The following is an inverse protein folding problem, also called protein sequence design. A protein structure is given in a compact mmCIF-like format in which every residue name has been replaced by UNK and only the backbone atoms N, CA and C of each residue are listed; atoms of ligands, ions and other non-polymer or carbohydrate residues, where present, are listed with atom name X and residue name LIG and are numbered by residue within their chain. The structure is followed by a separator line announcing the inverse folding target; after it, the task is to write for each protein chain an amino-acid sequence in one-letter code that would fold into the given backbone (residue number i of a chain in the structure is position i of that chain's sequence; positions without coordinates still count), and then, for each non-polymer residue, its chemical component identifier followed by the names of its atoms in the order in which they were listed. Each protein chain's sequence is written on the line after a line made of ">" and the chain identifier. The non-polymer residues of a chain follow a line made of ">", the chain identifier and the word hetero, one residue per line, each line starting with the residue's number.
data_IF_214591201214
#
_entry.id   IF_214591201214
#
_cell.length_a   1.000
_cell.length_b   1.000
_cell.length_c   1.000
_cell.angle_alpha   90.00
_cell.angle_beta   90.00
_cell.angle_gamma   90.00
#
_symmetry.space_group_name_H-M   'P 1'
#
loop_
_entity.id
_entity.type
_entity.pdbx_description
1 polymer ?
#
# COMPACT_ATOMS: atom_id res chain seq x y z
N UNK A 1 23.69 88.47 -37.43
CA UNK A 1 23.72 87.77 -38.99
C UNK A 1 24.29 86.47 -38.88
N UNK A 2 23.50 85.82 -39.79
CA UNK A 2 24.10 84.49 -40.49
C UNK A 2 25.65 83.62 -39.67
N UNK A 3 24.96 82.32 -38.90
CA UNK A 3 24.78 81.27 -39.97
C UNK A 3 26.27 80.09 -40.41
N UNK A 4 26.01 79.24 -39.72
CA UNK A 4 26.33 77.90 -39.74
C UNK A 4 27.98 77.55 -40.77
N UNK A 5 29.15 77.01 -39.59
CA UNK A 5 29.85 76.00 -39.95
C UNK A 5 29.96 74.67 -38.85
N UNK A 6 29.89 73.63 -39.42
CA UNK A 6 29.71 72.05 -38.39
C UNK A 6 31.05 71.95 -37.69
N UNK A 7 31.09 71.70 -36.54
CA UNK A 7 31.89 70.84 -35.97
C UNK A 7 31.06 69.44 -34.79
N UNK A 8 31.10 68.72 -35.85
CA UNK A 8 30.27 67.05 -35.46
C UNK A 8 31.67 66.30 -34.69
N UNK A 9 31.81 66.16 -33.13
CA UNK A 9 32.28 65.34 -33.00
C UNK A 9 32.25 63.98 -32.46
N UNK A 10 32.41 63.14 -33.91
CA UNK A 10 32.28 61.66 -33.45
C UNK A 10 32.70 61.55 -32.22
N UNK A 11 31.83 60.95 -31.01
CA UNK A 11 32.35 60.27 -29.78
C UNK A 11 33.02 59.35 -30.94
N UNK A 12 33.91 58.52 -30.57
CA UNK A 12 34.72 57.41 -31.22
C UNK A 12 33.90 56.43 -30.03
N UNK A 13 33.32 55.19 -30.38
CA UNK A 13 33.12 54.30 -29.75
C UNK A 13 34.44 53.50 -28.71
N UNK A 14 34.47 53.71 -27.59
CA UNK A 14 35.12 52.92 -27.26
C UNK A 14 35.22 52.03 -26.78
N UNK A 15 35.51 51.04 -27.61
CA UNK A 15 35.57 49.35 -27.80
C UNK A 15 37.26 49.22 -28.28
N UNK A 16 37.62 48.08 -27.25
CA UNK A 16 38.48 47.70 -27.60
C UNK A 16 39.94 47.26 -28.81
N UNK A 17 40.69 47.81 -29.41
CA UNK A 17 40.85 47.15 -30.91
C UNK A 17 41.13 46.01 -31.12
N UNK A 18 40.91 44.98 -31.96
CA UNK A 18 41.36 43.54 -31.97
C UNK A 18 41.90 42.89 -33.58
N UNK A 19 42.26 42.20 -33.56
CA UNK A 19 42.67 41.29 -34.77
C UNK A 19 41.38 40.30 -34.72
N UNK A 20 41.48 39.55 -34.07
CA UNK A 20 40.58 38.27 -34.11
C UNK A 20 39.53 38.40 -32.91
N UNK A 21 38.68 37.16 -33.00
CA UNK A 21 37.51 37.06 -31.75
C UNK A 21 37.88 36.89 -30.84
N UNK A 22 39.09 36.42 -30.42
CA UNK A 22 40.31 35.80 -29.56
C UNK A 22 40.26 36.87 -28.85
N UNK A 23 40.86 38.02 -29.36
CA UNK A 23 41.53 39.44 -28.89
C UNK A 23 40.48 40.01 -27.99
N UNK A 24 38.96 39.80 -27.96
CA UNK A 24 37.55 40.00 -27.51
C UNK A 24 36.94 39.33 -26.52
N UNK A 25 37.59 38.05 -25.76
CA UNK A 25 37.13 37.34 -24.69
C UNK A 25 36.70 38.23 -23.66
N UNK A 26 35.69 39.07 -23.02
CA UNK A 26 35.30 39.70 -22.12
C UNK A 26 35.18 38.82 -20.48
N UNK A 27 35.57 37.46 -20.92
CA UNK A 27 34.99 36.40 -19.40
C UNK A 27 33.99 36.11 -19.31
N UNK A 28 32.95 36.69 -19.85
CA UNK A 28 31.85 35.90 -19.96
C UNK A 28 31.09 35.05 -21.01
N UNK A 29 30.75 33.87 -20.34
CA UNK A 29 30.37 33.12 -21.16
C UNK A 29 28.87 33.24 -22.15
N UNK A 30 28.57 33.97 -21.99
CA UNK A 30 27.33 34.39 -22.34
C UNK A 30 26.99 35.34 -23.42
N UNK A 31 28.61 35.69 -23.76
CA UNK A 31 28.67 36.91 -25.07
C UNK A 31 29.22 36.31 -26.20
N UNK A 32 28.58 36.57 -26.93
CA UNK A 32 29.17 35.79 -28.52
C UNK A 32 30.37 37.43 -28.37
N UNK A 33 31.62 37.14 -28.86
CA UNK A 33 33.01 38.23 -28.74
C UNK A 33 33.37 38.04 -30.85
N UNK A 34 33.16 39.27 -31.10
CA UNK A 34 33.28 39.30 -32.27
C UNK A 34 34.19 40.72 -32.52
N UNK A 35 35.14 40.51 -33.03
CA UNK A 35 35.58 41.67 -33.81
C UNK A 35 35.40 41.99 -35.13
N UNK A 36 34.58 43.45 -34.62
CA UNK A 36 33.54 43.53 -35.87
C UNK A 36 34.73 43.96 -37.22
N UNK A 37 34.33 43.89 -38.26
CA UNK A 37 34.99 44.46 -39.81
C UNK A 37 35.83 46.02 -39.46
N UNK A 38 35.50 46.77 -38.68
CA UNK A 38 35.84 48.36 -37.96
C UNK A 38 37.57 47.69 -37.05
N UNK A 39 37.96 46.77 -36.78
CA UNK A 39 38.62 46.14 -35.55
C UNK A 39 38.32 46.88 -34.58
N UNK A 40 37.08 46.07 -33.96
CA UNK A 40 36.39 46.83 -32.68
C UNK A 40 35.73 45.79 -32.20
N UNK A 41 36.23 45.47 -30.59
CA UNK A 41 35.02 44.12 -29.98
C UNK A 41 33.91 44.85 -29.90
N UNK A 42 33.22 43.55 -30.51
CA UNK A 42 31.65 43.50 -29.95
C UNK A 42 31.35 42.14 -29.38
N UNK A 43 30.53 42.86 -28.42
CA UNK A 43 29.85 41.50 -27.43
C UNK A 43 28.50 40.92 -27.57
N UNK A 44 27.94 40.41 -28.19
CA UNK A 44 26.41 40.03 -28.77
C UNK A 44 26.22 38.99 -27.10
N UNK A 45 25.15 39.42 -26.26
CA UNK A 45 24.68 38.97 -24.95
C UNK A 45 23.57 38.21 -26.19
N UNK A 46 23.70 36.46 -25.60
CA UNK A 46 22.94 35.42 -25.72
C UNK A 46 21.79 35.42 -25.04
N UNK A 47 20.78 35.25 -25.57
CA UNK A 47 19.44 35.07 -25.01
C UNK A 47 18.88 34.14 -24.10
N UNK A 48 18.63 34.10 -22.71
CA UNK A 48 18.45 33.16 -21.97
C UNK A 48 19.76 32.18 -21.29
N UNK A 49 21.01 33.01 -21.66
CA UNK A 49 22.06 32.39 -21.11
C UNK A 49 22.37 33.41 -19.75
N UNK A 50 23.00 32.06 -18.52
CA UNK A 50 22.98 32.65 -17.47
C UNK A 50 24.44 32.47 -16.84
N UNK A 51 25.29 33.54 -16.71
CA UNK A 51 27.04 33.90 -16.33
C UNK A 51 26.99 32.93 -15.18
N UNK A 52 28.29 32.77 -14.93
CA UNK A 52 28.65 32.20 -13.86
C UNK A 52 30.38 32.00 -13.71
N UNK A 53 30.82 32.12 -12.02
CA UNK A 53 32.42 31.65 -12.21
C UNK A 53 32.59 30.41 -11.93
N UNK A 54 31.09 30.22 -10.53
CA UNK A 54 31.35 28.24 -10.40
C UNK A 54 29.88 27.64 -10.75
N UNK A 55 30.14 26.25 -10.40
CA UNK A 55 28.72 25.71 -10.50
C UNK A 55 28.14 25.65 -9.49
N UNK A 56 28.38 26.68 -8.18
CA UNK A 56 27.38 27.01 -7.43
C UNK A 56 26.53 28.27 -7.49
N UNK A 57 27.23 28.93 -8.89
CA UNK A 57 26.60 30.17 -9.18
C UNK A 57 25.12 29.85 -10.10
N UNK A 58 24.73 28.75 -10.76
CA UNK A 58 23.83 27.77 -11.46
C UNK A 58 22.88 26.96 -10.45
N UNK A 59 22.88 26.84 -9.50
CA UNK A 59 22.03 26.43 -8.61
C UNK A 59 20.69 26.21 -9.18
N UNK A 60 19.50 25.59 -9.84
CA UNK A 60 18.36 25.94 -9.98
C UNK A 60 17.46 25.37 -9.20
N UNK A 61 18.05 24.81 -7.57
CA UNK A 61 17.09 24.22 -6.72
C UNK A 61 16.21 23.05 -6.86
N UNK A 62 16.52 22.10 -8.65
CA UNK A 62 16.62 21.02 -9.20
C UNK A 62 17.45 19.87 -8.59
N UNK A 63 17.00 19.35 -7.46
CA UNK A 63 17.82 17.81 -7.57
C UNK A 63 18.08 17.08 -8.27
N UNK A 64 17.05 17.29 -9.47
CA UNK A 64 17.14 16.33 -10.89
C UNK A 64 18.03 16.69 -11.91
N UNK A 65 18.75 17.38 -11.92
CA UNK A 65 19.67 18.42 -12.70
C UNK A 65 21.13 18.36 -11.59
N UNK A 66 22.18 18.22 -12.55
CA UNK A 66 23.43 19.09 -12.06
C UNK A 66 23.68 19.86 -12.75
N UNK A 67 23.80 21.00 -11.74
CA UNK A 67 24.26 22.30 -12.57
C UNK A 67 25.92 22.19 -12.78
N UNK A 68 26.61 23.13 -13.52
CA UNK A 68 27.54 23.21 -14.56
C UNK A 68 27.98 24.20 -14.83
N UNK A 69 29.13 24.79 -14.15
CA UNK A 69 29.50 26.28 -15.42
C UNK A 69 30.73 26.00 -15.83
N UNK A 70 30.23 25.55 -17.11
CA UNK A 70 31.32 25.81 -18.19
C UNK A 70 31.47 26.64 -19.13
N UNK A 71 33.02 27.29 -19.19
CA UNK A 71 32.89 28.08 -20.01
C UNK A 71 31.88 29.47 -19.94
N UNK A 72 31.93 29.92 -18.64
CA UNK A 72 31.86 31.22 -17.84
C UNK A 72 29.89 31.10 -18.08
N UNK A 73 29.37 30.13 -18.69
CA UNK A 73 28.00 30.05 -18.94
C UNK A 73 27.34 28.92 -18.18
N UNK A 74 26.24 28.90 -17.29
CA UNK A 74 25.47 27.60 -16.87
C UNK A 74 24.90 26.78 -17.65
N UNK A 75 25.08 25.31 -17.33
CA UNK A 75 24.77 24.05 -18.15
C UNK A 75 23.93 23.31 -16.80
N UNK A 76 22.09 23.32 -17.41
CA UNK A 76 21.84 21.88 -16.26
C UNK A 76 22.11 20.47 -17.19
N UNK A 77 21.99 19.60 -16.54
CA UNK A 77 22.40 18.46 -16.96
C UNK A 77 21.34 17.15 -16.01
N UNK A 78 20.13 16.57 -16.47
CA UNK A 78 19.51 15.66 -15.98
C UNK A 78 20.37 15.02 -15.18
N UNK A 79 19.56 14.02 -14.40
CA UNK A 79 20.41 13.10 -13.22
C UNK A 79 19.58 11.74 -14.03
N UNK A 80 20.54 11.35 -14.38
CA UNK A 80 20.22 9.65 -14.78
C UNK A 80 19.12 8.84 -13.84
N UNK A 81 19.05 9.07 -12.81
CA UNK A 81 18.21 8.30 -11.63
C UNK A 81 16.92 9.03 -11.81
N UNK A 82 16.65 10.31 -12.23
CA UNK A 82 15.30 11.21 -12.03
C UNK A 82 14.38 10.95 -13.60
N UNK A 83 13.31 10.52 -12.98
CA UNK A 83 12.03 9.75 -13.37
C UNK A 83 10.82 10.23 -12.97
N UNK A 84 10.06 9.34 -13.46
CA UNK A 84 8.75 8.68 -12.24
C UNK A 84 9.48 8.12 -11.08
N UNK A 85 8.56 8.67 -9.87
CA UNK A 85 9.07 8.10 -8.69
C UNK A 85 9.04 6.31 -8.77
N UNK A 86 10.10 5.74 -8.35
CA UNK A 86 10.26 4.26 -7.82
C UNK A 86 10.33 4.36 -6.47
N UNK A 87 8.92 3.51 -5.99
CA UNK A 87 8.71 3.35 -4.71
C UNK A 87 9.31 2.40 -3.63
N UNK A 88 10.36 2.17 -4.01
CA UNK A 88 11.20 1.39 -3.56
C UNK A 88 12.66 0.98 -3.64
N UNK A 89 13.15 2.09 -4.14
CA UNK A 89 14.96 1.94 -4.68
C UNK A 89 15.93 2.79 -4.32
N UNK A 90 15.08 3.63 -2.99
CA UNK A 90 15.87 4.54 -1.73
C UNK A 90 16.43 5.59 -2.64
N UNK A 91 15.66 6.20 -3.71
CA UNK A 91 16.25 7.53 -4.58
C UNK A 91 14.97 8.37 -4.51
N UNK A 92 15.24 9.99 -4.22
CA UNK A 92 14.35 10.67 -4.67
C UNK A 92 14.48 10.85 -6.53
N UNK A 93 13.43 10.32 -7.21
CA UNK A 93 13.60 10.05 -8.49
C UNK A 93 12.76 11.37 -9.02
N UNK A 94 11.83 11.94 -8.58
CA UNK A 94 11.18 13.08 -8.77
C UNK A 94 11.91 14.96 -8.68
N UNK A 95 12.59 14.45 -7.62
CA UNK A 95 13.14 15.41 -6.92
C UNK A 95 12.23 16.28 -5.91
N UNK A 96 11.57 15.61 -5.66
CA UNK A 96 10.07 16.92 -4.60
C UNK A 96 11.12 16.72 -2.93
N UNK A 97 12.15 16.03 -2.76
CA UNK A 97 13.22 15.76 -1.14
C UNK A 97 12.33 14.19 -0.65
N UNK A 98 11.30 13.85 -1.40
CA UNK A 98 10.63 12.48 -0.74
C UNK A 98 10.89 11.36 -1.22
N UNK A 99 11.13 10.00 -1.02
CA UNK A 99 11.74 8.89 -1.39
C UNK A 99 10.99 8.10 -0.68
N UNK A 100 10.70 6.94 -1.79
CA UNK A 100 9.77 5.54 -1.89
C UNK A 100 8.15 5.51 -0.91
N UNK A 101 8.28 5.22 0.23
CA UNK A 101 7.20 5.03 1.14
C UNK A 101 6.94 6.42 1.52
N UNK A 102 7.61 7.68 1.88
CA UNK A 102 7.46 8.66 2.39
C UNK A 102 6.98 9.78 1.44
N UNK A 103 7.30 9.22 0.27
CA UNK A 103 6.38 9.99 -1.14
C UNK A 103 5.31 9.91 -1.20
N UNK A 104 4.47 11.06 -1.03
CA UNK A 104 3.00 11.19 -2.10
C UNK A 104 2.50 10.34 -3.22
N UNK A 105 3.44 10.34 -4.34
CA UNK A 105 3.23 10.19 -5.54
C UNK A 105 3.69 8.41 -5.38
N UNK A 106 4.02 7.86 -4.34
CA UNK A 106 3.97 6.46 -3.89
C UNK A 106 2.81 5.64 -3.53
N UNK A 107 1.63 6.89 -2.29
CA UNK A 107 0.69 6.31 -2.08
C UNK A 107 -0.57 5.24 -2.66
N UNK A 108 0.07 4.81 -3.95
CA UNK A 108 -0.49 3.11 -4.55
C UNK A 108 0.24 2.42 -4.97
N UNK A 109 1.63 2.65 -4.54
CA UNK A 109 2.63 1.81 -4.29
C UNK A 109 2.38 0.47 -3.97
N UNK A 110 2.40 -0.60 -4.75
CA UNK A 110 2.24 -2.18 -3.19
C UNK A 110 3.23 -1.92 -2.46
N UNK A 111 4.11 -1.95 -2.91
CA UNK A 111 5.24 -1.94 -1.43
C UNK A 111 5.32 -0.90 -0.60
N UNK A 112 4.09 0.35 -0.43
CA UNK A 112 4.03 1.36 0.35
C UNK A 112 3.15 0.75 1.13
N UNK A 113 1.75 0.09 0.63
CA UNK A 113 0.70 -0.33 1.33
C UNK A 113 0.88 -1.05 2.76
N UNK A 114 0.33 -0.37 3.90
CA UNK A 114 0.08 -1.02 5.28
C UNK A 114 0.16 -2.74 5.04
N UNK A 115 1.10 -3.23 5.39
CA UNK A 115 0.76 -5.09 5.31
C UNK A 115 -0.19 -5.32 6.53
N UNK A 116 -0.96 -6.41 6.43
CA UNK A 116 -2.07 -6.74 6.57
C UNK A 116 -1.93 -7.77 7.88
N UNK A 117 -1.83 -7.49 9.22
CA UNK A 117 -1.12 -7.84 10.33
C UNK A 117 -2.14 -9.43 10.75
N UNK A 118 -2.37 -10.62 9.42
CA UNK A 118 -2.94 -11.46 9.65
C UNK A 118 -3.24 -12.10 11.13
N UNK A 119 -4.17 -12.25 11.11
CA UNK A 119 -5.07 -13.03 12.56
C UNK A 119 -5.30 -12.39 13.82
N UNK A 120 -5.13 -10.69 13.99
CA UNK A 120 -5.31 -10.10 14.84
C UNK A 120 -6.62 -9.28 15.32
N UNK A 121 -7.67 -9.53 13.60
CA UNK A 121 -8.90 -9.36 13.60
C UNK A 121 -9.31 -7.56 13.79
N UNK A 122 -8.15 -7.15 12.69
CA UNK A 122 -8.14 -5.37 12.62
C UNK A 122 -8.07 -5.60 10.90
N UNK A 123 -8.32 -4.62 9.97
CA UNK A 123 -7.91 -4.14 8.80
C UNK A 123 -6.79 -2.84 9.18
N UNK A 124 -5.47 -3.96 8.63
CA UNK A 124 -4.55 -2.62 8.66
C UNK A 124 -3.95 -2.25 7.67
N UNK A 125 -4.06 -2.57 7.11
CA UNK A 125 -4.01 -1.68 5.60
C UNK A 125 -5.31 -1.04 4.96
N UNK A 126 -6.14 -1.22 5.58
CA UNK A 126 -7.49 -0.08 5.25
C UNK A 126 -8.38 -0.57 4.19
N UNK A 127 -7.89 -1.12 3.75
CA UNK A 127 -8.67 -1.87 2.59
C UNK A 127 -10.04 -2.18 2.21
N UNK A 128 -10.69 -2.42 3.50
CA UNK A 128 -11.72 -2.90 3.96
C UNK A 128 -12.20 -4.22 4.02
N UNK A 129 -10.93 -5.42 3.53
CA UNK A 129 -11.07 -6.47 4.45
C UNK A 129 -10.26 -7.07 5.72
N UNK A 130 -10.74 -7.79 6.26
CA UNK A 130 -9.90 -8.24 7.87
C UNK A 130 -9.65 -9.64 7.79
N UNK A 131 -8.09 -9.68 8.06
CA UNK A 131 -7.15 -10.93 8.02
C UNK A 131 -7.78 -11.96 6.86
N UNK A 132 -8.07 -13.25 7.40
CA UNK A 132 -8.04 -13.99 6.39
C UNK A 132 -8.92 -14.00 5.34
N UNK A 133 -9.77 -12.77 5.52
CA UNK A 133 -10.80 -12.39 4.27
C UNK A 133 -10.20 -11.19 3.30
N UNK A 134 -8.94 -11.04 3.82
CA UNK A 134 -8.01 -10.34 2.85
C UNK A 134 -6.93 -11.23 2.26
N UNK A 135 -6.71 -10.60 0.80
CA UNK A 135 -5.66 -11.69 -0.18
C UNK A 135 -4.17 -11.50 0.44
N UNK A 136 -3.54 -10.88 1.30
CA UNK A 136 -2.15 -10.71 1.59
C UNK A 136 -2.08 -11.48 2.79
N UNK A 137 -2.98 -11.90 3.95
CA UNK A 137 -3.13 -13.05 4.57
C UNK A 137 -4.09 -14.77 4.05
N UNK A 138 -4.90 -14.46 2.38
CA UNK A 138 -5.38 -15.34 2.23
C UNK A 138 -5.53 -15.41 0.75
N UNK A 139 -4.67 -15.96 -0.13
CA UNK A 139 -4.31 -15.96 -2.10
C UNK A 139 -5.00 -16.52 -2.08
N UNK A 140 -5.44 -17.81 -1.57
CA UNK A 140 -6.06 -18.79 -2.40
C UNK A 140 -6.95 -19.77 -0.97
N UNK A 141 -8.60 -19.39 -1.25
CA UNK A 141 -9.38 -20.50 -0.31
C UNK A 141 -9.73 -21.44 -0.77
N UNK A 142 -9.47 -22.38 0.07
CA UNK A 142 -10.50 -24.01 -0.28
C UNK A 142 -12.00 -23.78 -0.34
N UNK A 143 -13.12 -24.41 -1.20
CA UNK A 143 -14.69 -24.38 -0.66
C UNK A 143 -14.42 -24.96 1.23
N UNK A 144 -15.51 -23.69 1.71
CA UNK A 144 -16.31 -24.23 2.88
C UNK A 144 -17.97 -24.86 2.35
N UNK A 145 -18.01 -26.12 3.00
CA UNK A 145 -19.63 -25.77 3.01
C UNK A 145 -20.37 -25.78 3.64
N UNK A 146 -21.24 -24.53 4.48
CA UNK A 146 -21.86 -24.62 5.88
C UNK A 146 -23.16 -25.69 5.53
N UNK A 147 -23.24 -26.72 6.47
CA UNK A 147 -24.61 -27.70 6.45
C UNK A 147 -25.47 -27.07 7.16
N UNK A 148 -25.22 -26.64 8.21
CA UNK A 148 -26.40 -25.76 9.39
C UNK A 148 -25.66 -24.43 10.32
N UNK A 149 -25.73 -23.71 10.25
CA UNK A 149 -25.76 -21.91 11.22
C UNK A 149 -27.12 -22.05 11.80
N UNK A 150 -27.00 -21.01 13.24
CA UNK A 150 -27.93 -20.84 13.62
C UNK A 150 -26.91 -19.27 14.63
N UNK A 151 -27.19 -17.87 14.00
CA UNK A 151 -26.85 -16.96 14.68
C UNK A 151 -28.03 -16.17 15.50
N UNK A 152 -27.92 -15.69 16.68
CA UNK A 152 -28.76 -15.04 17.50
C UNK A 152 -28.22 -13.81 17.85
N UNK A 153 -28.06 -12.67 16.74
CA UNK A 153 -27.31 -11.83 17.39
C UNK A 153 -28.12 -11.11 18.37
N UNK A 154 -27.35 -10.00 19.03
CA UNK A 154 -28.09 -8.98 19.95
C UNK A 154 -29.34 -8.19 19.52
N UNK A 155 -30.22 -8.28 20.65
CA UNK A 155 -31.20 -7.45 20.29
C UNK A 155 -32.53 -8.32 20.28
N UNK A 156 -32.69 -9.23 19.69
CA UNK A 156 -33.88 -10.16 18.96
C UNK A 156 -34.46 -10.58 20.38
N UNK A 157 -34.07 -11.11 21.67
CA UNK A 157 -34.64 -11.17 22.68
C UNK A 157 -33.31 -11.18 24.04
N UNK A 158 -33.54 -11.59 25.22
CA UNK A 158 -33.22 -11.71 27.12
C UNK A 158 -32.32 -12.46 26.72
N UNK A 159 -31.79 -13.47 25.72
CA UNK A 159 -30.58 -14.23 26.09
C UNK A 159 -30.10 -14.12 24.27
N UNK A 160 -29.35 -12.88 23.50
CA UNK A 160 -28.86 -13.16 22.38
C UNK A 160 -27.30 -13.79 22.23
N UNK A 161 -26.33 -13.30 21.23
CA UNK A 161 -24.93 -13.67 21.22
C UNK A 161 -24.49 -14.98 21.00
N UNK A 162 -25.19 -15.79 20.51
CA UNK A 162 -25.41 -17.04 20.05
C UNK A 162 -24.56 -17.39 18.49
N UNK A 163 -23.81 -18.41 18.96
CA UNK A 163 -23.51 -18.99 17.56
C UNK A 163 -23.77 -20.85 17.73
N UNK A 164 -23.81 -21.07 16.72
CA UNK A 164 -23.70 -22.64 16.60
C UNK A 164 -23.52 -23.03 14.75
N UNK A 165 -22.72 -23.44 14.68
CA UNK A 165 -22.16 -23.89 13.14
C UNK A 165 -21.49 -25.05 13.11
N UNK A 166 -22.21 -25.91 12.00
CA UNK A 166 -21.91 -27.16 11.40
C UNK A 166 -21.47 -26.73 9.78
N UNK A 167 -20.26 -27.00 9.36
CA UNK A 167 -19.38 -26.96 8.06
C UNK A 167 -18.53 -28.52 8.09
N UNK A 168 -18.64 -28.21 6.64
CA UNK A 168 -17.48 -29.32 5.97
C UNK A 168 -16.22 -28.51 5.24
N UNK A 169 -15.38 -28.27 6.27
CA UNK A 169 -13.81 -27.98 6.26
C UNK A 169 -13.94 -28.03 4.84
N UNK A 170 -13.25 -29.56 4.04
CA UNK A 170 -12.63 -30.06 3.04
C UNK A 170 -13.49 -31.77 2.74
N UNK A 171 -13.15 -31.81 1.69
CA UNK A 171 -13.36 -33.12 1.03
C UNK A 171 -12.86 -34.18 1.11
N UNK A 172 -11.53 -33.59 0.99
CA UNK A 172 -9.94 -35.01 1.70
C UNK A 172 -9.71 -34.16 3.22
N UNK A 173 -8.79 -34.80 3.72
CA UNK A 173 -7.90 -33.87 4.73
C UNK A 173 -6.54 -33.06 4.04
N UNK A 174 -7.13 -31.87 4.43
CA UNK A 174 -5.90 -30.89 3.69
C UNK A 174 -4.35 -31.52 3.97
N UNK A 175 -3.21 -31.15 3.09
CA UNK A 175 -1.81 -31.36 3.67
C UNK A 175 -1.54 -30.21 4.26
N UNK A 176 -0.69 -30.47 5.40
CA UNK A 176 -0.53 -29.87 6.98
C UNK A 176 -1.44 -29.59 7.61
N UNK A 177 -2.74 -30.19 7.54
CA UNK A 177 -4.22 -29.89 8.28
C UNK A 177 -3.43 -30.69 9.90
N UNK A 178 -3.51 -29.95 10.87
CA UNK A 178 -3.23 -30.00 12.01
C UNK A 178 -3.51 -28.99 12.79
N UNK A 179 -4.71 -28.85 13.80
CA UNK A 179 -5.08 -27.86 14.45
C UNK A 179 -4.33 -28.07 15.92
N UNK A 180 -3.85 -28.61 16.40
CA UNK A 180 -2.89 -29.10 17.56
C UNK A 180 -1.56 -28.29 16.98
N UNK A 181 -1.32 -28.30 15.93
CA UNK A 181 0.15 -27.84 15.18
C UNK A 181 -0.18 -26.52 14.89
N UNK A 182 -1.23 -25.90 14.44
CA UNK A 182 -1.23 -24.57 13.97
C UNK A 182 -2.77 -23.79 14.43
N UNK A 183 -2.42 -22.40 14.66
CA UNK A 183 -3.67 -22.02 14.82
C UNK A 183 -4.81 -21.92 13.85
N UNK A 184 -6.34 -21.68 14.43
CA UNK A 184 -7.49 -21.86 13.90
C UNK A 184 -7.85 -20.49 13.82
N UNK A 185 -8.43 -19.98 12.89
CA UNK A 185 -9.34 -18.77 12.88
C UNK A 185 -10.79 -18.87 11.70
N UNK A 186 -11.89 -18.11 12.93
CA UNK A 186 -13.01 -18.45 12.41
C UNK A 186 -13.40 -16.73 12.53
N UNK A 187 -13.65 -16.56 10.83
CA UNK A 187 -14.27 -15.21 10.35
C UNK A 187 -15.67 -15.26 10.00
N UNK A 188 -16.24 -14.25 10.10
CA UNK A 188 -17.27 -14.13 9.51
C UNK A 188 -17.58 -12.36 9.14
N UNK A 189 -18.23 -12.22 7.57
CA UNK A 189 -18.35 -11.11 7.40
C UNK A 189 -19.90 -10.69 7.27
N UNK A 190 -20.48 -9.35 6.38
CA UNK A 190 -21.11 -9.18 5.79
C UNK A 190 -21.19 -7.76 4.95
N UNK A 191 -22.10 -7.57 4.01
CA UNK A 191 -21.82 -6.13 3.01
C UNK A 191 -21.03 -4.98 4.18
N UNK A 192 -21.16 -4.76 5.47
CA UNK A 192 -21.16 -3.27 6.63
C UNK A 192 -20.15 -4.30 7.16
N UNK A 193 -19.05 -5.09 6.79
CA UNK A 193 -18.19 -5.32 7.15
C UNK A 193 -17.78 -6.65 8.45
N UNK A 194 -16.77 -7.14 9.26
CA UNK A 194 -16.92 -7.95 10.38
C UNK A 194 -18.01 -8.52 11.27
N UNK A 195 -18.84 -9.67 11.59
CA UNK A 195 -19.69 -9.48 12.01
C UNK A 195 -19.00 -10.92 13.87
N UNK A 196 -18.07 -11.27 13.29
CA UNK A 196 -17.01 -12.10 14.46
C UNK A 196 -16.04 -12.23 13.76
N UNK A 197 -14.99 -12.13 14.63
CA UNK A 197 -13.89 -12.55 13.88
C UNK A 197 -12.83 -13.46 15.41
N UNK A 198 -12.55 -14.46 15.21
CA UNK A 198 -11.14 -15.22 16.55
C UNK A 198 -10.39 -15.97 15.77
N UNK A 199 -9.19 -15.98 16.06
CA UNK A 199 -8.22 -16.69 16.48
C UNK A 199 -7.87 -17.17 17.74
N UNK A 200 -8.23 -18.62 17.66
CA UNK A 200 -7.49 -20.28 18.57
C UNK A 200 -6.51 -20.78 18.51
N UNK A 201 -5.67 -20.18 19.45
CA UNK A 201 -4.24 -20.62 19.39
C UNK A 201 -4.51 -22.01 19.67
N UNK A 202 -3.16 -22.62 18.62
CA UNK A 202 -3.05 -24.13 18.69
C UNK A 202 -2.73 -24.66 20.51
N UNK A 203 -2.76 -24.03 21.21
CA UNK A 203 -2.32 -24.75 22.53
C UNK A 203 -3.70 -24.95 23.39
N UNK A 204 -5.07 -24.40 22.85
CA UNK A 204 -6.24 -24.88 22.82
C UNK A 204 -6.88 -26.08 22.36
N UNK A 205 -5.91 -26.32 21.46
CA UNK A 205 -6.60 -27.83 20.79
C UNK A 205 -6.39 -28.57 21.67
N UNK A 206 -6.96 -29.82 21.12
CA UNK A 206 -6.97 -31.19 22.07
C UNK A 206 -6.99 -32.26 21.35
N UNK A 207 -6.22 -33.49 20.67
CA UNK A 207 -6.31 -34.66 19.77
C UNK A 207 -6.33 -35.71 20.70
N UNK A 208 -7.94 -35.57 21.62
CA UNK A 208 -7.77 -36.51 22.03
C UNK A 208 -8.25 -38.22 21.73
N UNK A 209 -7.99 -38.36 20.32
CA UNK A 209 -8.75 -39.58 18.99
C UNK A 209 -7.89 -39.04 18.11
N UNK A 210 -7.71 -40.16 17.48
CA UNK A 210 -7.07 -40.35 16.03
C UNK A 210 -7.66 -39.58 14.89
N UNK A 211 -8.84 -38.94 15.06
CA UNK A 211 -9.81 -38.27 13.98
C UNK A 211 -10.69 -37.44 14.76
N UNK A 212 -10.42 -36.99 15.84
CA UNK A 212 -10.80 -36.08 16.55
C UNK A 212 -10.04 -34.48 16.90
N UNK A 213 -10.02 -33.35 16.78
CA UNK A 213 -9.63 -32.12 17.84
C UNK A 213 -10.61 -31.22 18.66
N UNK A 214 -10.31 -31.28 19.18
CA UNK A 214 -11.67 -30.39 20.22
C UNK A 214 -10.76 -29.23 20.56
N UNK A 215 -11.45 -28.28 20.76
CA UNK A 215 -11.77 -27.17 21.97
C UNK A 215 -12.41 -27.00 23.30
N UNK A 216 -12.44 -26.54 24.19
CA UNK A 216 -13.50 -25.90 25.17
C UNK A 216 -13.23 -24.85 25.59
N UNK A 217 -14.25 -23.91 25.84
CA UNK A 217 -13.68 -22.56 26.19
C UNK A 217 -15.09 -21.63 27.32
N UNK A 218 -15.51 -22.99 28.02
CA UNK A 218 -16.89 -22.40 28.86
C UNK A 218 -16.73 -21.61 29.37
N UNK A 219 -15.40 -20.28 29.47
CA UNK A 219 -15.62 -19.20 30.15
C UNK A 219 -15.29 -17.69 29.48
N UNK A 220 -15.24 -18.32 28.42
CA UNK A 220 -15.18 -17.25 27.08
C UNK A 220 -13.70 -16.85 27.45
N UNK A 221 -12.67 -17.40 27.51
CA UNK A 221 -11.42 -16.88 27.92
C UNK A 221 -10.46 -16.34 26.60
N UNK A 222 -10.98 -16.94 25.99
CA UNK A 222 -9.78 -17.27 24.46
C UNK A 222 -10.61 -16.96 23.30
N UNK A 223 -11.56 -17.64 23.27
CA UNK A 223 -12.35 -18.87 21.94
C UNK A 223 -13.40 -16.92 21.28
N UNK A 224 -13.48 -15.90 21.64
CA UNK A 224 -14.51 -15.24 21.24
C UNK A 224 -15.80 -14.95 22.04
N UNK A 225 -16.43 -16.18 23.11
CA UNK A 225 -17.32 -16.22 23.16
C UNK A 225 -17.64 -17.93 22.79
N UNK A 226 -17.28 -18.16 21.72
CA UNK A 226 -17.17 -19.98 21.50
C UNK A 226 -17.25 -20.83 22.78
N UNK A 227 -17.77 -21.63 23.17
CA UNK A 227 -17.85 -22.67 24.34
C UNK A 227 -16.91 -23.59 23.88
N UNK A 228 -16.98 -24.39 22.61
CA UNK A 228 -16.23 -24.83 22.27
C UNK A 228 -16.44 -25.21 20.58
N UNK A 229 -15.13 -25.61 20.05
CA UNK A 229 -14.95 -25.73 19.00
C UNK A 229 -14.41 -27.85 18.46
N UNK A 230 -15.01 -28.34 17.14
CA UNK A 230 -14.11 -29.30 16.96
C UNK A 230 -14.57 -29.87 15.49
N UNK A 231 -13.09 -30.50 14.89
CA UNK A 231 -12.59 -31.20 13.99
C UNK A 231 -13.13 -32.73 14.14
N UNK A 232 -13.82 -33.18 12.80
CA UNK A 232 -14.13 -34.86 13.06
C UNK A 232 -13.36 -34.85 11.51
N UNK A 233 -12.29 -35.66 11.09
CA UNK A 233 -12.22 -36.46 10.21
C UNK A 233 -12.82 -37.99 9.87
N UNK A 234 -13.83 -38.08 8.92
CA UNK A 234 -14.81 -39.11 8.72
C UNK A 234 -13.70 -40.09 7.93
N UNK A 235 -14.86 -41.16 7.84
CA UNK A 235 -13.89 -42.27 7.13
C UNK A 235 -13.61 -42.31 5.99
N UNK A 236 -14.54 -41.37 5.26
CA UNK A 236 -13.96 -41.07 3.62
C UNK A 236 -12.89 -39.74 3.42
N UNK A 237 -12.33 -39.49 4.18
CA UNK A 237 -11.49 -38.74 4.53
C UNK A 237 -12.20 -37.09 4.85
N UNK A 238 -13.45 -36.96 4.56
CA UNK A 238 -13.91 -35.39 4.36
C UNK A 238 -13.34 -34.88 6.18
N UNK A 239 -13.80 -33.67 6.06
CA UNK A 239 -13.55 -33.17 7.76
C UNK A 239 -14.48 -32.23 7.61
N UNK A 240 -15.26 -32.52 9.16
CA UNK A 240 -16.46 -31.86 9.85
C UNK A 240 -15.80 -30.94 10.92
N UNK A 241 -16.62 -29.43 10.73
CA UNK A 241 -15.82 -28.72 11.60
C UNK A 241 -17.66 -28.40 12.69
N UNK A 242 -17.39 -28.23 13.69
CA UNK A 242 -18.31 -27.63 14.03
C UNK A 242 -17.75 -26.49 15.35
N UNK A 243 -18.67 -25.07 15.76
CA UNK A 243 -18.69 -24.54 16.49
C UNK A 243 -19.96 -24.14 17.42
N UNK A 244 -20.06 -23.83 18.80
CA UNK A 244 -21.02 -23.49 19.86
C UNK A 244 -20.65 -22.66 20.51
N UNK A 245 -21.32 -21.61 20.63
CA UNK A 245 -20.70 -20.47 21.65
C UNK A 245 -22.16 -19.53 22.47
N UNK A 246 -22.60 -19.43 23.44
CA UNK A 246 -23.49 -18.84 24.13
C UNK A 246 -23.02 -17.08 24.17
N UNK A 247 -21.67 -16.62 24.39
CA UNK A 247 -21.59 -15.69 24.97
C UNK A 247 -21.01 -14.71 23.57
N UNK A 248 -21.03 -15.02 22.40
CA UNK A 248 -20.09 -14.81 21.15
C UNK A 248 -20.62 -13.40 20.89
N UNK A 249 -19.78 -12.21 20.78
CA UNK A 249 -19.99 -10.90 20.20
C UNK A 249 -20.33 -11.08 19.09
N UNK A 250 -21.32 -10.87 18.78
CA UNK A 250 -22.04 -11.28 17.25
C UNK A 250 -22.31 -9.49 16.87
N UNK A 251 -21.74 -8.70 16.05
CA UNK A 251 -22.74 -7.31 15.37
C UNK A 251 -24.43 -7.76 14.95
N UNK A 252 -24.64 -6.48 14.99
CA UNK A 252 -26.17 -7.00 14.24
C UNK A 252 -26.15 -7.38 12.31
N UNK A 253 -27.00 -8.02 12.14
CA UNK A 253 -27.23 -8.28 10.43
C UNK A 253 -28.02 -8.99 10.64
N UNK A 254 -28.66 -8.33 8.87
CA UNK A 254 -30.20 -8.97 8.47
C UNK A 254 -29.79 -10.72 8.22
N UNK A 255 -28.67 -10.73 7.83
CA UNK A 255 -28.46 -12.45 7.68
C UNK A 255 -28.55 -12.67 5.90
N UNK A 256 -28.32 -11.01 5.25
CA UNK A 256 -28.02 -11.70 3.94
C UNK A 256 -26.39 -11.63 3.94
N UNK A 257 -25.73 -12.40 2.71
CA UNK A 257 -24.19 -12.27 2.00
C UNK A 257 -23.55 -12.90 2.80
N UNK A 258 -23.61 -13.67 4.05
CA UNK A 258 -22.88 -13.66 5.10
C UNK A 258 -21.41 -14.71 4.38
N UNK A 259 -20.29 -14.23 4.49
CA UNK A 259 -18.79 -15.23 4.16
C UNK A 259 -18.69 -15.18 5.53
N UNK A 260 -18.32 -16.61 5.30
CA UNK A 260 -17.66 -17.27 6.75
C UNK A 260 -16.25 -17.97 6.57
N UNK A 261 -15.36 -17.43 6.82
CA UNK A 261 -14.08 -17.87 6.57
C UNK A 261 -13.54 -19.28 7.94
N UNK A 262 -12.85 -19.87 7.74
CA UNK A 262 -12.43 -20.87 8.41
C UNK A 262 -10.49 -21.51 7.80
N UNK A 263 -9.66 -20.83 8.43
CA UNK A 263 -8.49 -21.05 8.53
C UNK A 263 -7.99 -21.67 9.30
N UNK A 264 -7.05 -22.90 9.24
CA UNK A 264 -6.52 -23.88 9.98
C UNK A 264 -4.92 -24.06 9.67
N UNK A 265 -3.63 -23.23 10.32
CA UNK A 265 -2.60 -22.66 9.60
C UNK A 265 -2.63 -22.11 8.11
N UNK A 266 -1.79 -21.85 7.29
CA UNK A 266 -1.77 -21.41 5.85
C UNK A 266 -3.34 -21.98 4.88
N UNK A 267 -4.09 -23.36 5.47
CA UNK A 267 -5.66 -23.12 4.57
C UNK A 267 -6.58 -22.59 4.56
N UNK A 268 -6.79 -21.45 4.24
CA UNK A 268 -8.24 -20.83 4.41
C UNK A 268 -9.26 -21.78 3.07
N UNK A 269 -10.60 -21.68 4.16
CA UNK A 269 -11.70 -22.35 3.06
C UNK A 269 -12.81 -21.10 3.71
N UNK A 270 -13.26 -20.76 2.13
CA UNK A 270 -15.01 -19.93 2.12
C UNK A 270 -15.62 -20.39 2.10
N UNK A 271 -16.90 -19.38 2.61
CA UNK A 271 -18.47 -19.98 1.91
C UNK A 271 -18.98 -18.76 1.92
N UNK A 272 -19.92 -18.41 1.03
CA UNK A 272 -20.95 -17.20 1.28
C UNK A 272 -22.46 -17.73 1.43
N UNK A 273 -23.23 -17.46 2.70
CA UNK A 273 -24.66 -18.10 2.52
C UNK A 273 -25.50 -16.65 2.69
N UNK A 274 -26.96 -16.88 2.77
CA UNK A 274 -27.96 -16.28 3.21
C UNK A 274 -28.71 -16.57 4.39
N UNK A 275 -28.97 -16.61 5.60
CA UNK A 275 -29.65 -17.23 7.02
C UNK A 275 -31.13 -16.41 6.54
N UNK A 276 -32.27 -17.58 7.37
CA UNK A 276 -33.36 -16.77 6.85
C UNK A 276 -33.72 -16.36 8.38
N UNK A 277 -34.51 -15.32 8.16
CA UNK A 277 -35.08 -14.88 9.81
C UNK A 277 -36.01 -15.80 10.22
N UNK A 278 -36.12 -16.03 11.59
CA UNK A 278 -37.10 -16.73 12.31
C UNK A 278 -37.16 -15.67 13.44
N UNK A 279 -38.15 -15.61 14.21
CA UNK A 279 -38.99 -15.00 15.69
C UNK A 279 -37.43 -14.57 16.58
N UNK A 280 -36.49 -15.77 16.50
CA UNK A 280 -35.64 -15.77 17.39
C UNK A 280 -34.36 -15.95 16.71
N UNK A 281 -33.75 -16.23 15.85
CA UNK A 281 -32.46 -16.44 15.45
C UNK A 281 -32.85 -16.11 14.06
N UNK A 282 -31.15 -16.29 13.24
CA UNK A 282 -30.97 -16.33 11.95
C UNK A 282 -30.64 -17.81 11.54
N UNK A 283 -31.10 -18.42 10.62
CA UNK A 283 -30.55 -19.88 10.32
C UNK A 283 -30.08 -20.44 8.82
N UNK A 284 -29.59 -21.23 8.68
CA UNK A 284 -29.62 -22.10 7.67
C UNK A 284 -28.86 -23.62 8.03
N UNK A 285 -29.39 -24.36 6.72
CA UNK A 285 -30.47 -23.94 6.20
C UNK A 285 -31.51 -23.08 6.65
#
# INVERSE_FOLDING_TARGET
>A
MLSLLAVLVARAATGSACTTAADCDDGNGCTTDTCGANGVCEHAAQEGCIPCATAADCDDRNPCTTDGCTGGACGHTDVPSCGPEQCSDGIDNDGDGLVDCADPDCAHAPECRPHEMCGNCIDDDGDGLVDYEDADCCRQAGALVIERMTLEPAGLKLRGNRLAMKARYASSVPPLFDPVAQDTTLQMSDAHGPLFCQTIARAHWKHPHRRRYRFEDRRGRFAGGLDKGRFKVKRNGSVLFRAHGKHVSLRATDGTDILVTLRVGEQCTRATMSLRTTKKALRFP
#
